data_IF_272826520420
#
_entry.id   IF_272826520420
#
_cell.length_a   1.000
_cell.length_b   1.000
_cell.length_c   1.000
_cell.angle_alpha   90.00
_cell.angle_beta   90.00
_cell.angle_gamma   90.00
#
_symmetry.space_group_name_H-M   'P 1'
#
loop_
_entity.id
_entity.type
_entity.pdbx_description
1 polymer ?
#
# COMPACT_ATOMS: atom_id res chain seq x y z
N UNK A 1 36.55 10.46 -48.94
CA UNK A 1 35.90 10.12 -47.94
C UNK A 1 34.92 8.96 -47.91
N UNK A 2 35.37 8.10 -46.55
CA UNK A 2 34.90 6.74 -46.74
C UNK A 2 33.31 7.17 -46.57
N UNK A 3 32.38 6.81 -47.17
CA UNK A 3 31.02 7.02 -46.93
C UNK A 3 30.33 5.81 -45.99
N UNK A 4 30.98 4.89 -45.64
CA UNK A 4 30.67 3.69 -44.60
C UNK A 4 31.05 4.23 -43.58
N UNK A 5 31.47 5.33 -42.96
CA UNK A 5 31.85 5.34 -41.82
C UNK A 5 30.60 5.90 -41.26
N UNK A 6 29.87 6.56 -41.94
CA UNK A 6 28.25 7.57 -41.57
C UNK A 6 27.48 6.40 -40.86
N UNK A 7 27.54 5.42 -41.93
CA UNK A 7 26.51 3.96 -41.45
C UNK A 7 26.60 3.86 -40.57
N UNK A 8 27.51 3.76 -39.76
CA UNK A 8 28.48 2.86 -38.62
C UNK A 8 27.88 3.50 -37.57
N UNK A 9 28.18 5.14 -38.09
CA UNK A 9 27.89 6.15 -36.83
C UNK A 9 26.31 6.38 -36.33
N UNK A 10 25.79 6.01 -37.28
CA UNK A 10 24.36 5.99 -37.42
C UNK A 10 23.54 5.01 -37.07
N UNK A 11 24.37 3.77 -37.23
CA UNK A 11 24.08 2.73 -36.36
C UNK A 11 24.08 2.05 -35.05
N UNK A 12 25.00 3.31 -34.43
CA UNK A 12 25.87 3.61 -32.91
C UNK A 12 24.73 4.41 -32.37
N UNK A 13 24.39 5.43 -33.14
CA UNK A 13 23.87 6.94 -32.20
C UNK A 13 21.99 5.77 -32.26
N UNK A 14 21.64 4.89 -33.02
CA UNK A 14 19.97 4.10 -33.14
C UNK A 14 20.25 2.92 -31.97
N UNK A 15 21.17 2.16 -32.29
CA UNK A 15 21.76 1.42 -30.85
C UNK A 15 21.83 2.12 -29.60
N UNK A 16 22.24 3.39 -29.27
CA UNK A 16 21.92 3.98 -27.90
C UNK A 16 20.91 4.36 -27.34
N UNK A 17 20.06 5.02 -28.45
CA UNK A 17 19.05 5.61 -28.46
C UNK A 17 17.72 4.18 -28.17
N UNK A 18 17.96 3.26 -28.93
CA UNK A 18 17.17 1.77 -28.10
C UNK A 18 17.26 1.38 -26.61
N UNK A 19 18.91 1.51 -26.85
CA UNK A 19 19.19 1.20 -25.38
C UNK A 19 19.37 1.88 -23.94
N UNK A 20 18.55 2.95 -24.73
CA UNK A 20 18.02 4.24 -23.48
C UNK A 20 16.35 4.07 -23.20
N UNK A 21 15.62 3.79 -24.48
CA UNK A 21 14.35 3.55 -24.77
C UNK A 21 13.84 2.27 -23.77
N UNK A 22 14.47 1.14 -23.98
CA UNK A 22 14.43 0.03 -23.10
C UNK A 22 14.51 0.26 -21.80
N UNK A 23 15.96 0.89 -21.24
CA UNK A 23 16.08 0.70 -19.79
C UNK A 23 14.99 1.54 -19.24
N UNK A 24 14.65 2.58 -19.60
CA UNK A 24 13.39 3.63 -19.08
C UNK A 24 12.27 2.87 -19.06
N UNK A 25 11.85 2.33 -20.19
CA UNK A 25 10.19 1.58 -20.07
C UNK A 25 10.42 0.10 -19.25
N UNK A 26 11.96 -0.53 -19.12
CA UNK A 26 11.60 -1.49 -18.28
C UNK A 26 12.07 -0.77 -16.52
N UNK A 27 12.58 0.46 -15.95
CA UNK A 27 12.26 1.26 -15.24
C UNK A 27 10.90 1.72 -14.90
N UNK A 28 10.32 2.25 -15.66
CA UNK A 28 8.68 2.43 -15.81
C UNK A 28 7.87 1.48 -15.19
N UNK A 29 7.68 0.43 -16.11
CA UNK A 29 7.60 -0.67 -15.51
C UNK A 29 7.34 -1.22 -14.39
N UNK A 30 8.41 -1.18 -13.68
CA UNK A 30 8.79 -1.84 -11.92
C UNK A 30 8.47 -0.65 -11.11
N UNK A 31 8.05 0.44 -11.96
CA UNK A 31 7.20 1.80 -10.82
C UNK A 31 6.24 1.60 -11.11
N UNK A 32 5.55 1.23 -11.97
CA UNK A 32 4.41 0.79 -12.10
C UNK A 32 3.44 0.00 -10.99
N UNK A 33 4.28 -1.47 -10.93
CA UNK A 33 3.61 -2.33 -10.59
C UNK A 33 3.40 -1.79 -8.98
N UNK A 34 4.03 -1.26 -8.62
CA UNK A 34 4.45 -0.78 -7.17
C UNK A 34 3.08 0.73 -6.46
N UNK A 35 2.97 1.62 -7.52
CA UNK A 35 2.13 2.24 -8.19
C UNK A 35 0.43 1.54 -7.88
N UNK A 36 0.36 0.57 -8.85
CA UNK A 36 -1.09 -0.08 -8.95
C UNK A 36 -0.99 -0.65 -7.88
N UNK A 37 -0.31 -1.52 -6.85
CA UNK A 37 -0.60 -2.14 -5.63
C UNK A 37 -0.82 -0.96 -4.52
N UNK A 38 -0.33 0.01 -4.44
CA UNK A 38 -0.83 0.89 -3.37
C UNK A 38 -2.24 1.72 -3.83
N UNK A 39 -2.12 2.03 -4.98
CA UNK A 39 -3.36 2.44 -6.01
C UNK A 39 -5.10 1.54 -5.17
N UNK A 40 -4.45 0.42 -5.61
CA UNK A 40 -5.77 -0.93 -5.56
C UNK A 40 -5.81 -0.74 -3.54
N UNK A 41 -5.11 -0.69 -2.83
CA UNK A 41 -5.06 -1.10 -1.15
C UNK A 41 -5.95 0.32 -0.82
N UNK A 42 -5.36 1.60 -1.92
CA UNK A 42 -6.18 2.45 -1.22
C UNK A 42 -8.03 3.25 -1.73
N UNK A 43 -8.15 1.80 -3.08
CA UNK A 43 -9.43 2.50 -3.54
C UNK A 43 -10.08 1.45 -2.73
N UNK A 44 -9.69 0.20 -2.37
CA UNK A 44 -10.72 -0.80 -1.14
C UNK A 44 -10.97 -0.09 -0.07
N UNK A 45 -9.73 0.08 0.43
CA UNK A 45 -10.34 1.22 1.78
C UNK A 45 -10.98 2.00 1.65
N UNK A 46 -11.12 2.90 0.35
CA UNK A 46 -12.41 4.05 0.32
C UNK A 46 -13.59 2.86 0.00
N UNK A 47 -13.76 2.13 -0.77
CA UNK A 47 -14.84 1.35 -1.27
C UNK A 47 -15.11 0.82 0.39
N UNK A 48 -14.43 -0.10 1.25
CA UNK A 48 -15.30 -0.29 3.09
C UNK A 48 -15.40 0.93 3.49
N UNK A 49 -14.72 2.20 3.11
CA UNK A 49 -15.51 3.37 3.74
C UNK A 49 -16.98 3.77 3.10
N UNK A 50 -17.06 3.59 2.06
CA UNK A 50 -18.26 3.72 1.40
C UNK A 50 -19.38 3.05 1.08
N UNK A 51 -18.97 1.53 2.02
CA UNK A 51 -20.30 0.43 2.05
C UNK A 51 -20.97 1.33 3.20
N UNK A 52 -22.48 0.91 2.43
CA UNK A 52 -23.90 1.39 2.86
C UNK A 52 -23.39 0.54 5.23
N UNK A 53 -23.16 1.47 5.49
CA UNK A 53 -23.27 1.52 6.81
C UNK A 53 -24.62 0.61 7.13
N UNK A 54 -24.53 -0.78 7.48
CA UNK A 54 -25.73 -1.74 7.87
C UNK A 54 -27.22 -0.85 8.46
N UNK A 55 -28.12 -0.86 7.29
CA UNK A 55 -28.95 0.05 7.93
C UNK A 55 -30.15 -0.88 8.12
N UNK A 56 -29.80 -2.29 8.69
CA UNK A 56 -30.41 -3.36 9.37
C UNK A 56 -30.19 -2.78 11.00
N UNK A 57 -28.45 -2.59 11.60
CA UNK A 57 -28.68 -2.08 12.54
C UNK A 57 -29.42 -1.04 13.62
N UNK A 58 -30.65 -0.88 14.02
CA UNK A 58 -31.63 -0.15 14.05
C UNK A 58 -31.13 0.92 14.77
N UNK A 59 -31.15 2.07 14.69
CA UNK A 59 -30.07 3.62 15.21
C UNK A 59 -30.18 3.32 16.38
N UNK A 60 -28.70 2.96 16.66
CA UNK A 60 -28.16 2.44 18.40
C UNK A 60 -28.68 3.63 19.31
N UNK A 61 -29.04 3.99 20.81
CA UNK A 61 -29.56 4.63 21.34
C UNK A 61 -28.26 5.42 21.66
N UNK A 62 -28.80 6.51 21.51
CA UNK A 62 -27.70 7.71 22.02
C UNK A 62 -27.00 7.41 23.34
N UNK A 63 -26.01 7.21 23.81
CA UNK A 63 -25.51 6.31 25.07
C UNK A 63 -26.06 6.67 26.14
N UNK A 64 -25.96 8.52 26.07
CA UNK A 64 -26.67 8.71 27.38
C UNK A 64 -28.11 8.43 28.06
N UNK A 65 -28.44 7.91 26.98
CA UNK A 65 -30.13 7.28 26.86
C UNK A 65 -30.15 5.88 27.52
N UNK A 66 -28.87 5.33 28.22
CA UNK A 66 -28.79 4.06 28.80
C UNK A 66 -28.27 4.06 29.85
N UNK A 67 -28.37 2.80 30.21
CA UNK A 67 -27.89 2.48 32.03
C UNK A 67 -26.05 2.81 31.72
N UNK A 68 -25.53 3.23 32.75
CA UNK A 68 -24.11 3.34 32.87
C UNK A 68 -23.49 1.87 32.09
N UNK A 69 -24.00 0.72 33.08
CA UNK A 69 -23.15 -0.58 32.56
C UNK A 69 -23.21 -0.97 31.24
N UNK A 70 -24.05 -0.21 30.09
CA UNK A 70 -24.35 -0.36 28.90
C UNK A 70 -23.24 0.31 28.04
N UNK A 71 -23.00 1.66 28.69
CA UNK A 71 -21.90 2.51 28.43
C UNK A 71 -20.48 2.00 28.90
N UNK A 72 -20.53 1.36 29.66
CA UNK A 72 -18.75 1.02 30.07
C UNK A 72 -18.57 -0.26 29.32
N UNK A 73 -19.63 -1.61 29.05
CA UNK A 73 -19.71 -2.46 28.18
C UNK A 73 -18.91 -2.11 27.11
N UNK A 74 -19.66 -1.19 26.08
CA UNK A 74 -19.09 -0.55 24.89
C UNK A 74 -17.56 0.49 24.97
N UNK A 75 -17.41 0.95 26.12
CA UNK A 75 -16.34 1.29 26.10
C UNK A 75 -15.17 0.15 26.38
N UNK A 76 -15.34 -0.89 26.95
CA UNK A 76 -14.63 -1.92 27.38
C UNK A 76 -14.27 -2.52 26.04
N UNK A 77 -15.47 -2.88 25.25
CA UNK A 77 -15.22 -3.29 23.82
C UNK A 77 -14.38 -2.54 22.77
N UNK A 78 -14.60 -1.46 22.78
CA UNK A 78 -14.06 -0.17 21.88
C UNK A 78 -12.55 -0.41 22.17
N UNK A 79 -12.14 -0.49 23.85
CA UNK A 79 -11.08 -0.61 24.46
C UNK A 79 -9.96 -1.34 23.70
N UNK A 80 -11.08 -2.75 23.81
CA UNK A 80 -10.12 -4.29 23.32
C UNK A 80 -9.90 -4.12 21.99
N UNK A 81 -10.36 -3.51 21.21
CA UNK A 81 -10.11 -3.46 19.83
C UNK A 81 -8.86 -2.28 19.21
N UNK A 82 -8.68 -1.30 20.50
CA UNK A 82 -7.42 -0.48 20.61
C UNK A 82 -6.51 -1.06 20.21
N UNK A 83 -6.38 -2.02 21.59
CA UNK A 83 -5.08 -2.89 22.49
C UNK A 83 -4.61 -3.60 21.16
N UNK A 84 -6.37 -4.29 20.64
CA UNK A 84 -5.60 -5.54 19.31
C UNK A 84 -4.79 -4.42 18.31
N UNK A 85 -5.16 -3.56 17.79
CA UNK A 85 -4.98 -3.05 16.81
C UNK A 85 -3.15 -2.49 17.27
N UNK A 86 -2.65 -2.34 18.66
CA UNK A 86 -1.43 -1.43 19.19
C UNK A 86 -0.54 -3.06 18.70
N UNK A 87 -1.30 -4.02 19.78
CA UNK A 87 -0.11 -4.92 19.56
C UNK A 87 0.06 -5.68 17.88
N UNK A 88 -0.86 -5.78 17.11
CA UNK A 88 -0.42 -5.74 15.66
C UNK A 88 0.37 -5.36 15.46
N UNK A 89 0.17 -3.88 15.63
CA UNK A 89 1.17 -2.59 15.06
C UNK A 89 2.64 -3.40 15.64
N UNK A 90 2.83 -3.43 16.92
CA UNK A 90 4.44 -4.01 17.27
C UNK A 90 4.61 -5.20 16.85
N UNK A 91 3.73 -6.13 16.01
CA UNK A 91 4.33 -7.71 15.76
C UNK A 91 5.06 -7.35 14.44
N UNK A 92 3.63 -6.08 13.47
CA UNK A 92 4.65 -6.19 12.39
C UNK A 92 5.92 -5.12 12.56
N UNK A 93 6.55 -4.65 13.48
CA UNK A 93 7.43 -3.77 13.81
C UNK A 93 8.46 -4.89 13.64
N UNK A 94 8.29 -5.97 14.37
CA UNK A 94 9.25 -6.75 15.28
C UNK A 94 9.17 -8.04 13.75
N UNK A 95 8.44 -8.17 13.13
CA UNK A 95 8.41 -8.96 11.97
C UNK A 95 9.78 -8.38 10.73
N UNK A 96 9.46 -7.33 10.64
CA UNK A 96 10.58 -6.26 10.23
C UNK A 96 11.63 -6.15 10.48
N UNK A 97 11.85 -5.89 12.02
CA UNK A 97 13.19 -6.41 12.60
C UNK A 97 13.38 -7.68 12.41
N UNK A 98 13.03 -8.45 12.74
CA UNK A 98 13.58 -10.08 12.31
C UNK A 98 14.36 -10.58 11.12
N UNK A 99 13.56 -9.47 10.33
CA UNK A 99 13.88 -9.91 8.58
C UNK A 99 15.16 -9.26 8.72
N UNK A 100 15.26 -8.51 9.06
CA UNK A 100 16.90 -7.25 8.90
C UNK A 100 17.95 -8.16 9.60
N UNK A 101 17.55 -8.29 10.51
CA UNK A 101 18.79 -9.18 11.56
C UNK A 101 19.44 -10.46 10.46
N UNK A 102 18.25 -11.32 9.97
CA UNK A 102 18.48 -12.42 9.12
C UNK A 102 19.81 -11.83 8.20
N UNK A 103 19.13 -10.79 7.14
CA UNK A 103 20.10 -10.09 5.96
C UNK A 103 21.56 -9.97 5.95
N UNK A 104 21.51 -9.78 7.98
CA UNK A 104 23.05 -8.86 7.91
C UNK A 104 23.50 -10.04 8.96
N UNK A 105 23.41 -11.34 8.59
CA UNK A 105 24.28 -12.72 8.94
C UNK A 105 24.74 -13.09 7.35
#
# INVERSE_FOLDING_TARGET
>A
MPWWIWLILALFMLAMLVAGVVYAAVHAMRASKVVGAVAADITARIDEMNAPQDEGAAPRRAIFTEPLAVAADRYADAHAGVIERRERRHDRHAAVWRRWSRFND
#
